data_IF_266576020738
#
_entry.id   IF_266576020738
#
_cell.length_a   1.000
_cell.length_b   1.000
_cell.length_c   1.000
_cell.angle_alpha   90.00
_cell.angle_beta   90.00
_cell.angle_gamma   90.00
#
_symmetry.space_group_name_H-M   'P 1'
#
loop_
_entity.id
_entity.type
_entity.pdbx_description
1 polymer ?
#
# COMPACT_ATOMS: atom_id res chain seq x y z
N UNK A 1 14.26 60.25 14.25
CA UNK A 1 14.58 60.71 12.76
C UNK A 1 14.19 59.11 12.27
N UNK A 2 13.44 58.32 11.78
CA UNK A 2 13.19 58.12 10.41
C UNK A 2 13.89 56.82 10.36
N UNK A 3 13.70 55.48 9.92
CA UNK A 3 12.67 56.10 8.49
C UNK A 3 12.03 53.91 8.56
N UNK A 4 10.96 54.19 8.33
CA UNK A 4 10.18 52.77 7.99
C UNK A 4 10.63 52.19 6.93
N UNK A 5 10.97 50.95 6.91
CA UNK A 5 10.64 50.36 5.69
C UNK A 5 10.38 49.14 5.70
N UNK A 6 8.87 48.86 4.87
CA UNK A 6 7.98 47.44 4.32
C UNK A 6 8.32 46.66 3.40
N UNK A 7 8.52 46.08 3.26
CA UNK A 7 8.64 45.06 2.23
C UNK A 7 8.32 43.85 2.99
N UNK A 8 7.21 43.05 2.64
CA UNK A 8 6.61 41.99 2.70
C UNK A 8 7.78 41.04 1.81
N UNK A 9 7.62 39.93 2.77
CA UNK A 9 8.50 38.53 2.05
C UNK A 9 7.56 37.09 2.45
N UNK A 10 6.48 37.30 0.91
CA UNK A 10 6.21 35.70 1.13
C UNK A 10 7.15 34.83 0.85
N UNK A 11 7.71 33.98 2.16
CA UNK A 11 9.02 32.78 1.33
C UNK A 11 8.19 31.56 1.92
N UNK A 12 7.80 30.67 1.00
CA UNK A 12 6.89 29.44 0.62
C UNK A 12 8.09 28.76 1.83
N UNK A 13 7.23 28.30 2.89
CA UNK A 13 7.76 26.99 3.36
C UNK A 13 7.83 25.48 2.71
N UNK A 14 9.25 25.59 2.05
CA UNK A 14 10.10 24.86 1.37
C UNK A 14 10.69 23.48 2.16
N UNK A 15 10.07 22.56 1.83
CA UNK A 15 10.82 20.81 2.16
C UNK A 15 11.09 20.34 3.53
N UNK A 16 10.06 19.71 3.87
CA UNK A 16 10.19 18.21 4.64
C UNK A 16 11.31 17.61 3.99
N UNK A 17 12.34 17.60 4.91
CA UNK A 17 13.80 16.98 4.72
C UNK A 17 13.88 16.11 6.34
N UNK A 18 13.58 14.88 5.93
CA UNK A 18 14.31 13.86 7.02
C UNK A 18 14.12 12.72 6.65
N UNK A 19 15.01 11.79 6.10
CA UNK A 19 15.17 10.65 6.29
C UNK A 19 14.19 9.28 5.73
N UNK A 20 13.83 9.47 4.48
CA UNK A 20 13.55 8.25 3.75
C UNK A 20 14.96 7.33 3.72
N UNK A 21 14.99 6.55 4.53
CA UNK A 21 16.25 5.41 4.08
C UNK A 21 15.91 4.79 3.03
N UNK A 22 16.18 4.76 1.61
CA UNK A 22 15.99 4.37 0.78
C UNK A 22 17.02 3.08 0.99
N UNK A 23 16.56 1.79 1.53
CA UNK A 23 17.18 0.81 1.17
C UNK A 23 16.48 0.08 0.03
N UNK A 24 17.50 0.53 -1.32
CA UNK A 24 17.34 -0.09 -2.30
C UNK A 24 18.11 -1.85 -2.00
N UNK A 25 16.50 -2.44 -1.59
CA UNK A 25 16.59 -3.77 -1.98
C UNK A 25 15.88 -4.17 -2.94
N UNK A 26 16.52 -4.60 -4.15
CA UNK A 26 15.60 -4.82 -5.49
C UNK A 26 15.23 -5.96 -4.48
N UNK A 27 13.78 -6.11 -4.74
CA UNK A 27 12.94 -7.70 -4.12
C UNK A 27 13.23 -8.45 -5.19
N UNK A 28 14.66 -9.30 -4.98
CA UNK A 28 14.97 -10.71 -5.96
C UNK A 28 13.35 -11.12 -6.33
N UNK A 29 13.24 -11.20 -7.82
CA UNK A 29 11.76 -11.72 -8.30
C UNK A 29 12.10 -13.28 -7.54
N UNK A 30 11.01 -13.47 -6.47
CA UNK A 30 10.81 -14.48 -6.08
C UNK A 30 9.92 -15.29 -6.85
N UNK A 31 10.32 -16.60 -7.59
CA UNK A 31 9.71 -16.92 -8.18
C UNK A 31 8.78 -17.79 -7.56
N UNK A 32 7.26 -17.64 -7.53
CA UNK A 32 6.59 -18.65 -6.82
C UNK A 32 5.24 -17.52 -5.63
N UNK A 33 5.35 -16.49 -5.98
CA UNK A 33 4.17 -15.39 -5.31
C UNK A 33 4.49 -14.45 -4.80
N UNK A 34 3.86 -13.45 -4.24
CA UNK A 34 3.86 -12.35 -3.64
C UNK A 34 4.55 -12.20 -2.06
N UNK A 35 5.50 -11.41 -1.72
CA UNK A 35 6.24 -11.74 -0.46
C UNK A 35 5.13 -11.71 0.74
N UNK A 36 5.74 -12.45 1.99
CA UNK A 36 5.03 -12.41 3.28
C UNK A 36 3.94 -10.89 3.62
N UNK A 37 5.27 -9.86 3.39
CA UNK A 37 4.73 -8.31 4.10
C UNK A 37 3.37 -8.22 3.22
N UNK A 38 3.50 -7.95 1.58
CA UNK A 38 2.24 -7.77 0.78
C UNK A 38 1.35 -8.57 1.44
N UNK A 39 1.83 -9.57 1.67
CA UNK A 39 0.24 -10.38 2.14
C UNK A 39 -0.34 -10.19 3.50
N UNK A 40 0.24 -9.73 4.31
CA UNK A 40 0.32 -9.37 5.90
C UNK A 40 -0.14 -7.69 5.58
N UNK A 41 0.58 -6.82 4.84
CA UNK A 41 -0.29 -5.45 4.77
C UNK A 41 -1.68 -5.95 4.36
N UNK A 42 -1.43 -6.67 2.96
CA UNK A 42 -3.31 -6.85 2.41
C UNK A 42 -4.12 -6.87 3.41
N UNK A 43 -3.84 -8.40 4.04
CA UNK A 43 -5.27 -7.97 4.73
C UNK A 43 -5.25 -7.47 6.07
N UNK A 44 -4.53 -6.60 6.21
CA UNK A 44 -4.65 -5.24 7.57
C UNK A 44 -5.53 -4.38 6.80
N UNK A 45 -4.98 -3.61 5.42
CA UNK A 45 -5.40 -2.68 4.75
C UNK A 45 -7.14 -3.28 4.39
N UNK A 46 -7.28 -4.68 3.96
CA UNK A 46 -8.75 -5.22 3.66
C UNK A 46 -9.30 -4.82 4.66
N UNK A 47 -8.76 -5.08 6.15
CA UNK A 47 -9.70 -5.16 7.23
C UNK A 47 -10.37 -3.81 7.02
N UNK A 48 -9.28 -2.83 7.30
CA UNK A 48 -9.58 -1.26 7.47
C UNK A 48 -10.73 -0.97 6.45
N UNK A 49 -10.35 -1.16 5.30
CA UNK A 49 -11.47 -0.90 3.73
C UNK A 49 -12.53 -1.48 4.10
N UNK A 50 -12.63 -2.61 4.19
CA UNK A 50 -14.11 -3.13 4.07
C UNK A 50 -14.31 -3.51 5.52
N UNK A 51 -13.93 -2.95 6.59
CA UNK A 51 -14.45 -2.78 7.86
C UNK A 51 -15.38 -4.29 8.37
N UNK A 52 -13.86 -4.92 8.14
CA UNK A 52 -14.50 -6.94 8.70
C UNK A 52 -13.24 -7.21 9.54
N UNK A 53 -13.43 -7.92 10.43
CA UNK A 53 -12.30 -8.26 11.00
C UNK A 53 -11.26 -9.06 10.48
N UNK A 54 -9.71 -8.67 10.40
CA UNK A 54 -8.91 -9.67 9.84
C UNK A 54 -8.70 -10.80 9.78
N UNK A 55 -8.82 -11.58 11.16
CA UNK A 55 -9.43 -13.00 11.26
C UNK A 55 -10.50 -13.85 10.27
N UNK A 56 -11.01 -12.56 9.60
CA UNK A 56 -12.04 -13.17 8.82
C UNK A 56 -11.61 -12.68 7.13
N UNK A 57 -10.35 -12.73 7.35
CA UNK A 57 -9.76 -12.60 5.85
C UNK A 57 -8.96 -13.40 5.79
N UNK A 58 -9.26 -14.57 4.81
CA UNK A 58 -7.87 -15.49 4.15
C UNK A 58 -7.61 -14.82 2.88
N UNK A 59 -6.23 -15.01 2.75
CA UNK A 59 -5.33 -14.73 1.74
C UNK A 59 -4.88 -15.74 0.69
N UNK A 60 -5.46 -16.20 -0.38
CA UNK A 60 -5.22 -16.60 -1.34
C UNK A 60 -3.43 -16.60 -1.37
N UNK A 61 -2.91 -17.65 -2.92
CA UNK A 61 -2.09 -17.80 -3.09
C UNK A 61 -1.64 -16.22 -4.13
N UNK A 62 -0.41 -15.19 -3.49
CA UNK A 62 0.10 -13.96 -4.42
C UNK A 62 0.21 -14.83 -5.49
N UNK A 63 0.08 -13.89 -6.83
CA UNK A 63 0.82 -13.99 -8.06
C UNK A 63 2.07 -13.53 -8.27
N UNK A 64 3.09 -14.05 -8.79
CA UNK A 64 3.97 -13.21 -9.82
C UNK A 64 3.16 -11.73 -9.89
N UNK A 65 4.79 -10.73 -9.65
CA UNK A 65 4.38 -9.29 -10.22
C UNK A 65 4.43 -8.86 -11.46
N UNK A 66 3.57 -8.05 -12.16
CA UNK A 66 3.23 -7.93 -13.36
C UNK A 66 3.22 -6.86 -13.31
N UNK A 67 4.53 -5.89 -13.83
CA UNK A 67 4.68 -4.24 -14.18
C UNK A 67 5.30 -3.83 -12.62
N UNK A 68 5.94 -4.73 -11.74
CA UNK A 68 6.32 -4.26 -10.59
C UNK A 68 4.72 -4.42 -9.23
N UNK A 69 3.38 -5.00 -10.02
CA UNK A 69 2.46 -4.54 -8.83
C UNK A 69 2.13 -6.26 -8.48
N UNK A 70 2.23 -6.71 -7.65
CA UNK A 70 1.96 -8.15 -7.14
C UNK A 70 0.27 -7.94 -7.13
N UNK A 71 -0.29 -9.23 -6.80
CA UNK A 71 -1.92 -9.16 -6.81
C UNK A 71 -2.14 -10.12 -6.04
N UNK A 72 -2.71 -9.97 -5.05
CA UNK A 72 -3.06 -11.11 -3.91
C UNK A 72 -4.84 -11.41 -3.69
N UNK A 73 -4.95 -12.71 -4.14
CA UNK A 73 -6.58 -12.74 -3.99
C UNK A 73 -6.68 -12.87 -2.67
N UNK A 74 -8.20 -12.58 -1.83
CA UNK A 74 -8.57 -12.60 -0.30
C UNK A 74 -9.69 -13.20 -0.15
N UNK A 75 -10.14 -14.13 0.44
CA UNK A 75 -11.34 -14.30 0.83
C UNK A 75 -11.87 -13.64 2.35
N UNK A 76 -12.96 -12.76 1.95
CA UNK A 76 -13.49 -12.06 3.40
C UNK A 76 -14.96 -12.82 3.56
N UNK A 77 -15.03 -12.59 5.01
CA UNK A 77 -15.98 -13.28 5.69
C UNK A 77 -16.23 -14.52 5.87
N UNK A 78 -17.24 -15.24 6.84
CA UNK A 78 -17.74 -16.59 6.04
C UNK A 78 -18.47 -16.82 5.02
N UNK A 79 -18.91 -15.94 4.27
CA UNK A 79 -19.64 -15.92 3.20
C UNK A 79 -18.18 -16.32 2.18
N UNK A 80 -17.45 -16.17 2.12
CA UNK A 80 -16.06 -16.42 0.64
C UNK A 80 -16.01 -15.48 0.41
N UNK A 81 -16.36 -14.11 0.41
CA UNK A 81 -16.89 -12.94 -0.60
C UNK A 81 -15.40 -12.68 -1.15
N UNK A 82 -14.99 -12.71 -2.33
CA UNK A 82 -13.40 -12.82 -3.37
C UNK A 82 -13.18 -11.36 -3.19
N UNK A 83 -12.00 -10.99 -2.90
CA UNK A 83 -11.99 -9.75 -2.84
C UNK A 83 -10.23 -9.62 -3.31
N UNK A 84 -9.82 -8.65 -4.49
CA UNK A 84 -8.51 -8.26 -4.49
C UNK A 84 -7.88 -7.28 -4.09
N UNK A 85 -6.37 -7.53 -3.59
CA UNK A 85 -5.45 -6.43 -3.20
C UNK A 85 -4.44 -6.44 -3.96
N UNK A 86 -4.11 -5.04 -4.09
CA UNK A 86 -2.57 -4.99 -5.06
C UNK A 86 -1.36 -4.20 -4.16
N UNK A 87 -0.36 -4.69 -4.41
CA UNK A 87 0.88 -4.36 -3.70
C UNK A 87 1.77 -3.91 -4.88
N UNK A 88 2.94 -2.95 -4.44
CA UNK A 88 3.94 -2.71 -5.12
C UNK A 88 5.26 -4.07 -4.36
N UNK A 89 6.07 -3.38 -5.72
CA UNK A 89 7.87 -4.39 -5.28
C UNK A 89 8.29 -3.83 -3.97
N UNK A 90 7.66 -2.76 -2.91
CA UNK A 90 7.86 -2.47 -1.88
C UNK A 90 7.14 -2.88 -0.56
N UNK A 91 5.97 -3.96 -1.40
CA UNK A 91 4.98 -4.40 -0.38
C UNK A 91 4.10 -3.13 0.00
N UNK A 92 4.04 -2.22 -0.49
CA UNK A 92 3.36 -1.59 0.03
C UNK A 92 1.59 -1.57 -0.81
N UNK A 93 0.50 -1.26 0.03
CA UNK A 93 -1.00 -1.74 -0.45
C UNK A 93 -1.39 -0.53 -1.70
N UNK A 94 -1.79 -0.53 -2.98
CA UNK A 94 -2.13 0.01 -3.71
C UNK A 94 -3.48 -0.11 -3.79
N UNK A 95 -4.17 -0.74 -3.48
CA UNK A 95 -5.81 -0.71 -3.02
C UNK A 95 -6.27 -2.29 -3.10
N UNK A 96 -7.06 -2.39 -2.49
CA UNK A 96 -8.43 -3.52 -1.69
C UNK A 96 -9.59 -3.20 -2.98
N UNK A 97 -10.01 -4.14 -3.47
CA UNK A 97 -11.13 -4.32 -4.32
C UNK A 97 -12.31 -5.64 -3.84
N UNK A 98 -13.30 -5.36 -4.07
CA UNK A 98 -14.51 -6.93 -4.35
C UNK A 98 -14.47 -7.15 -5.54
N UNK A 99 -14.02 -8.10 -5.70
CA UNK A 99 -14.20 -9.08 -7.22
C UNK A 99 -15.86 -8.93 -7.50
N UNK A 100 -16.58 -8.52 -8.70
CA UNK A 100 -17.67 -8.16 -9.25
C UNK A 100 -17.84 -9.68 -9.54
N UNK A 101 -19.25 -10.66 -8.70
CA UNK A 101 -19.35 -11.82 -9.10
C UNK A 101 -19.75 -11.97 -10.63
N UNK A 102 -19.44 -12.65 -11.33
CA UNK A 102 -19.98 -12.99 -12.96
C UNK A 102 -21.06 -13.40 -13.09
#
# INVERSE_FOLDING_TARGET
MTTMRSSIQLACTAAVAGLLLAACNSPGIRVGGAPEASVKNCVTAAARELRVPPGSIVADKGTTPRDGVYTINLKVGPQGRSAVCTTDENSAVIGVVYKRPE
#
